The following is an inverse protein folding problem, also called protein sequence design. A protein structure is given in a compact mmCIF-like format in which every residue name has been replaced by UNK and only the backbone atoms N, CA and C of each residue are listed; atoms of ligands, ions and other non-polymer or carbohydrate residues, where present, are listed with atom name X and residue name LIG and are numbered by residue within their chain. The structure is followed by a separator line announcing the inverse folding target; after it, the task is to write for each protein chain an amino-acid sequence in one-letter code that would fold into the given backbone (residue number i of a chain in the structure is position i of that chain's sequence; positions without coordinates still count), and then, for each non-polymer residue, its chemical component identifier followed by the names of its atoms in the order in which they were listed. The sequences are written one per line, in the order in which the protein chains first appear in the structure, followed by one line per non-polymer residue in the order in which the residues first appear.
data_IF_860931990377
#
_entry.id   IF_860931990377
#
_cell.length_a   1.000
_cell.length_b   1.000
_cell.length_c   1.000
_cell.angle_alpha   90.00
_cell.angle_beta   90.00
_cell.angle_gamma   90.00
#
_symmetry.space_group_name_H-M   'P 1'
#
loop_
_entity.id
_entity.type
_entity.pdbx_description
1 polymer ?
#
# COMPACT_ATOMS: atom_id res chain seq x y z
N UNK A 1 0.82 4.51 -11.32
CA UNK A 1 0.39 5.86 -11.18
C UNK A 1 -0.78 6.26 -10.28
N UNK A 2 -2.08 5.06 -10.36
CA UNK A 2 -2.79 6.02 -9.60
C UNK A 2 -2.61 6.92 -8.55
N UNK A 3 -1.80 6.60 -7.74
CA UNK A 3 -1.76 7.12 -6.49
C UNK A 3 -0.84 8.51 -6.82
N UNK A 4 0.62 8.51 -8.18
CA UNK A 4 -0.11 10.03 -8.62
C UNK A 4 -1.00 10.94 -9.11
N UNK A 5 -1.59 10.19 -9.96
CA UNK A 5 -3.05 11.49 -9.90
C UNK A 5 -3.51 11.64 -9.13
N UNK A 6 -3.89 10.82 -7.65
CA UNK A 6 -4.66 10.82 -6.89
C UNK A 6 -4.18 12.08 -5.97
N UNK A 7 -2.60 12.38 -6.02
CA UNK A 7 -2.21 13.46 -5.27
C UNK A 7 -2.10 14.55 -6.10
N UNK A 8 -3.21 14.24 -7.73
CA UNK A 8 -2.67 15.98 -8.27
C UNK A 8 -1.18 15.96 -9.26
N UNK A 9 -0.69 14.71 -9.04
CA UNK A 9 0.23 15.42 -9.89
C UNK A 9 -0.50 14.38 -11.27
N UNK A 10 0.35 15.09 -12.02
CA UNK A 10 0.53 14.02 -14.05
C UNK A 10 2.21 13.47 -14.49
N UNK A 11 1.33 12.46 -13.78
CA UNK A 11 2.72 11.09 -14.58
C UNK A 11 3.49 11.52 -15.83
N UNK A 12 3.02 11.99 -16.61
CA UNK A 12 3.82 12.38 -17.73
C UNK A 12 4.82 13.46 -17.75
N UNK A 13 4.57 14.04 -16.86
CA UNK A 13 5.50 15.27 -16.21
C UNK A 13 6.42 15.13 -15.23
N UNK A 14 6.28 14.38 -14.69
CA UNK A 14 7.00 13.41 -14.01
C UNK A 14 8.74 13.61 -14.38
N UNK A 15 9.98 14.57 -13.49
CA UNK A 15 11.07 14.53 -14.45
C UNK A 15 11.67 12.82 -13.99
N UNK A 16 11.53 12.10 -12.52
CA UNK A 16 11.97 11.19 -11.96
C UNK A 16 10.67 10.56 -11.27
N UNK A 17 11.02 9.22 -11.11
CA UNK A 17 9.85 8.31 -10.84
C UNK A 17 10.63 6.94 -10.17
N UNK A 18 9.56 6.57 -9.29
CA UNK A 18 10.66 5.00 -9.05
C UNK A 18 11.12 4.03 -9.90
N UNK A 19 10.66 4.83 -11.44
CA UNK A 19 11.73 3.14 -12.16
C UNK A 19 13.06 4.24 -11.94
N UNK A 20 12.86 4.92 -11.84
CA UNK A 20 14.43 5.64 -12.14
C UNK A 20 15.44 5.18 -11.08
N UNK A 21 14.72 4.56 -9.75
CA UNK A 21 15.86 4.47 -8.54
C UNK A 21 15.76 2.70 -8.67
N UNK A 22 14.73 2.40 -9.63
CA UNK A 22 14.79 0.67 -9.62
C UNK A 22 15.56 0.14 -11.21
N UNK A 23 16.09 1.16 -11.42
CA UNK A 23 16.89 0.43 -12.68
C UNK A 23 18.23 0.50 -11.96
N UNK A 24 19.25 -0.42 -13.12
CA UNK A 24 20.53 -1.17 -12.65
C UNK A 24 21.48 0.19 -11.79
N UNK A 25 21.66 1.33 -13.03
CA UNK A 25 22.61 2.39 -12.54
C UNK A 25 21.18 3.41 -12.47
N UNK A 26 20.38 3.00 -11.39
CA UNK A 26 19.16 4.24 -10.58
C UNK A 26 19.53 5.50 -9.62
N UNK A 27 19.24 6.13 -9.70
CA UNK A 27 19.67 7.40 -8.89
C UNK A 27 19.46 7.15 -7.72
N UNK A 28 19.96 7.97 -6.45
CA UNK A 28 19.29 7.61 -5.26
C UNK A 28 17.74 8.04 -5.18
N UNK A 29 16.76 7.88 -4.14
CA UNK A 29 15.74 8.04 -4.09
C UNK A 29 15.07 9.01 -3.42
N UNK A 30 16.02 9.68 -2.25
CA UNK A 30 15.95 11.31 -2.41
C UNK A 30 15.84 12.50 -3.46
N UNK A 31 16.19 12.18 -4.62
CA UNK A 31 16.20 12.83 -6.19
C UNK A 31 15.03 12.22 -6.89
N UNK A 32 14.09 11.34 -6.29
CA UNK A 32 13.25 10.73 -6.66
C UNK A 32 11.50 11.63 -6.12
N UNK A 33 11.68 11.80 -4.85
CA UNK A 33 10.73 12.57 -3.95
C UNK A 33 10.63 13.90 -4.36
N UNK A 34 8.98 13.90 -4.18
CA UNK A 34 7.98 15.08 -4.54
C UNK A 34 7.89 15.81 -3.61
N UNK A 35 7.52 16.62 -3.06
CA UNK A 35 6.67 17.11 -1.50
C UNK A 35 5.63 17.72 -2.51
N UNK A 36 4.83 16.65 -1.55
CA UNK A 36 2.78 17.24 -1.68
C UNK A 36 2.49 18.03 -0.41
N UNK A 37 2.94 17.80 0.56
CA UNK A 37 2.58 18.99 2.04
C UNK A 37 4.05 18.66 3.02
N UNK A 38 4.00 19.99 3.81
CA UNK A 38 5.08 19.32 5.31
C UNK A 38 5.26 18.24 6.16
N UNK A 39 4.18 17.16 6.08
CA UNK A 39 4.06 16.16 6.24
C UNK A 39 3.73 14.91 5.42
N UNK A 40 3.20 14.92 3.73
CA UNK A 40 3.47 13.88 3.33
C UNK A 40 4.00 14.48 1.59
N UNK A 41 5.08 13.24 1.34
CA UNK A 41 6.11 13.33 0.43
C UNK A 41 5.81 12.00 -0.41
N UNK A 42 5.74 11.64 -2.31
CA UNK A 42 5.73 10.81 -2.97
C UNK A 42 7.21 10.75 -3.35
N UNK A 43 7.29 9.17 -4.00
CA UNK A 43 7.86 8.85 -5.13
C UNK A 43 6.93 8.61 -5.90
N UNK A 44 6.68 9.28 -7.04
CA UNK A 44 6.13 9.02 -8.25
C UNK A 44 6.18 7.98 -9.19
N UNK A 45 5.34 7.30 -9.92
CA UNK A 45 5.10 6.12 -11.03
C UNK A 45 4.76 6.42 -11.97
N UNK A 46 4.95 5.79 -13.15
CA UNK A 46 4.42 5.86 -14.66
C UNK A 46 3.66 4.87 -15.02
N UNK A 47 2.69 4.87 -15.62
CA UNK A 47 1.70 4.26 -16.61
C UNK A 47 2.07 2.64 -16.38
N UNK A 48 2.85 2.47 -16.88
CA UNK A 48 3.03 1.03 -17.52
C UNK A 48 4.84 0.85 -16.60
N UNK A 49 4.62 -0.16 -15.81
CA UNK A 49 6.00 -0.67 -15.21
C UNK A 49 6.47 -1.94 -16.07
N UNK A 50 6.09 -2.54 -16.57
CA UNK A 50 5.74 -4.09 -17.17
C UNK A 50 7.82 -4.14 -17.83
N UNK A 51 7.78 -3.27 -18.57
CA UNK A 51 9.44 -3.26 -18.99
C UNK A 51 10.58 -3.09 -17.61
N UNK A 52 10.16 -2.44 -16.75
CA UNK A 52 11.11 -2.19 -15.48
C UNK A 52 10.58 -4.02 -14.82
N UNK A 53 9.36 -4.37 -14.72
CA UNK A 53 9.33 -5.84 -14.15
C UNK A 53 10.58 -6.70 -15.08
N UNK A 54 10.47 -6.24 -16.24
CA UNK A 54 11.62 -7.57 -17.22
C UNK A 54 13.25 -6.98 -16.59
N UNK A 55 12.91 -6.17 -16.54
CA UNK A 55 14.63 -5.46 -16.20
C UNK A 55 15.12 -5.79 -14.34
N UNK A 56 14.42 -5.99 -13.72
CA UNK A 56 14.55 -6.82 -12.53
C UNK A 56 14.61 -8.41 -12.49
N UNK A 57 13.71 -9.09 -13.54
CA UNK A 57 13.73 -10.14 -13.18
C UNK A 57 15.26 -10.92 -13.69
N UNK A 58 16.04 -10.17 -14.49
CA UNK A 58 17.34 -10.02 -15.12
C UNK A 58 17.87 -10.45 -14.12
N UNK A 59 18.24 -9.39 -12.62
CA UNK A 59 18.65 -8.90 -11.45
C UNK A 59 19.39 -10.28 -10.99
N UNK A 60 20.54 -10.24 -10.21
CA UNK A 60 21.35 -10.69 -8.44
C UNK A 60 20.62 -9.70 -7.62
N UNK A 61 20.07 -10.61 -6.79
CA UNK A 61 18.77 -10.07 -5.54
C UNK A 61 17.91 -9.13 -6.19
N UNK A 62 16.82 -9.70 -7.07
CA UNK A 62 15.88 -8.95 -6.92
C UNK A 62 14.79 -8.54 -6.43
N UNK A 63 14.77 -9.17 -5.65
CA UNK A 63 14.10 -8.85 -4.61
C UNK A 63 13.90 -8.28 -3.08
N UNK A 64 15.25 -7.76 -3.39
CA UNK A 64 15.71 -6.64 -2.41
C UNK A 64 16.28 -5.37 -2.98
N UNK A 65 16.02 -4.73 -3.87
CA UNK A 65 16.51 -3.44 -4.87
C UNK A 65 15.70 -2.88 -4.22
N UNK A 66 14.25 -2.77 -4.08
CA UNK A 66 13.65 -1.49 -3.21
C UNK A 66 14.36 -1.30 -1.75
N UNK A 67 14.13 -2.80 -1.20
CA UNK A 67 15.13 -2.25 0.13
C UNK A 67 16.32 -1.72 0.16
N UNK A 68 17.41 -1.61 -0.77
CA UNK A 68 18.50 -1.60 -0.77
C UNK A 68 18.29 0.04 -1.08
N UNK A 69 17.28 0.63 -2.06
CA UNK A 69 16.90 1.83 -2.07
C UNK A 69 16.33 3.08 -1.57
N UNK A 70 15.39 2.21 -0.34
CA UNK A 70 15.17 2.83 0.83
C UNK A 70 15.67 3.33 2.01
N UNK A 71 16.68 2.30 2.17
CA UNK A 71 17.53 2.39 3.18
C UNK A 71 18.41 3.53 3.83
N UNK A 72 18.52 4.62 2.64
CA UNK A 72 19.36 5.81 3.30
C UNK A 72 17.73 6.87 3.56
N UNK A 73 16.85 6.92 3.58
CA UNK A 73 15.81 7.59 3.92
C UNK A 73 15.02 7.38 4.63
N UNK A 74 14.88 6.04 5.49
CA UNK A 74 13.96 5.36 6.25
C UNK A 74 14.04 5.99 7.66
N UNK A 75 15.08 6.95 8.34
CA UNK A 75 14.73 7.09 8.99
C UNK A 75 14.47 8.68 9.19
N UNK A 76 14.15 9.47 8.14
CA UNK A 76 13.58 10.35 7.62
C UNK A 76 12.14 10.72 7.75
N UNK A 77 11.37 9.55 7.78
CA UNK A 77 9.73 9.23 7.93
C UNK A 77 9.78 8.47 8.94
N UNK A 78 8.41 8.97 9.12
CA UNK A 78 7.39 7.98 10.45
C UNK A 78 7.12 6.64 9.58
N UNK A 79 6.55 7.11 8.77
CA UNK A 79 5.69 5.51 7.74
C UNK A 79 6.32 5.99 6.24
N UNK A 80 6.56 4.98 6.10
CA UNK A 80 6.69 4.55 4.44
C UNK A 80 5.45 3.47 3.78
N UNK A 81 5.26 4.19 3.08
CA UNK A 81 3.40 3.18 2.55
C UNK A 81 3.57 3.08 0.83
N UNK A 82 4.16 1.80 0.96
CA UNK A 82 4.57 1.59 -0.91
C UNK A 82 2.68 0.77 -1.45
N UNK A 83 2.29 1.66 -2.58
CA UNK A 83 1.03 0.98 -3.19
C UNK A 83 1.42 -0.03 -4.04
N UNK A 84 1.15 -1.18 -4.20
CA UNK A 84 1.38 -2.16 -4.86
C UNK A 84 0.44 -2.30 -6.08
N UNK A 85 0.75 -2.61 -6.85
CA UNK A 85 0.08 -3.60 -8.31
C UNK A 85 -0.62 -4.75 -7.55
N UNK A 86 -1.95 -4.76 -8.16
CA UNK A 86 -2.76 -6.10 -7.21
C UNK A 86 -2.13 -7.65 -7.49
N UNK A 87 -1.16 -7.43 -8.62
CA UNK A 87 -0.92 -8.87 -9.19
C UNK A 87 0.54 -9.07 -8.01
N UNK A 88 0.71 -10.29 -7.59
CA UNK A 88 2.35 -10.70 -7.08
C UNK A 88 3.26 -11.21 -8.23
N UNK A 89 3.40 -9.76 -8.13
CA UNK A 89 4.87 -9.75 -9.56
C UNK A 89 6.25 -9.22 -8.36
N UNK A 90 6.92 -9.29 -9.24
CA UNK A 90 8.41 -8.83 -8.55
C UNK A 90 8.75 -7.70 -8.37
N UNK A 91 7.82 -6.49 -8.52
CA UNK A 91 7.40 -5.18 -7.87
C UNK A 91 6.51 -5.28 -6.76
N UNK A 92 5.62 -6.14 -6.36
CA UNK A 92 5.02 -6.37 -5.24
C UNK A 92 5.99 -7.58 -4.23
N UNK A 93 7.04 -8.60 -4.64
CA UNK A 93 7.85 -9.04 -4.19
C UNK A 93 8.88 -7.91 -3.06
N UNK A 94 9.62 -7.17 -3.85
CA UNK A 94 10.47 -5.61 -3.88
C UNK A 94 9.84 -5.51 -2.47
N UNK A 95 8.67 -4.88 -2.09
CA UNK A 95 7.30 -4.10 -1.84
C UNK A 95 7.38 -4.73 -0.31
N UNK A 96 6.99 -6.30 -0.54
CA UNK A 96 7.25 -6.67 0.66
C UNK A 96 8.20 -7.81 1.47
N UNK A 97 9.25 -7.68 0.62
CA UNK A 97 10.24 -7.88 0.82
C UNK A 97 11.24 -6.89 2.06
N UNK A 98 10.87 -5.44 1.81
CA UNK A 98 11.76 -4.53 2.88
C UNK A 98 10.27 -4.01 3.82
N UNK A 99 9.06 -4.27 3.97
CA UNK A 99 8.23 -3.78 4.82
C UNK A 99 8.00 -4.33 5.98
N UNK A 100 7.85 -3.85 7.07
CA UNK A 100 7.32 -4.51 8.59
C UNK A 100 6.06 -5.19 8.42
N UNK A 101 5.30 -4.53 7.82
CA UNK A 101 3.64 -5.00 7.47
C UNK A 101 2.62 -4.87 6.84
N UNK A 102 1.83 -5.52 5.94
CA UNK A 102 1.41 -5.64 4.90
C UNK A 102 -0.46 -5.44 5.24
N UNK A 103 -0.96 -4.47 4.79
CA UNK A 103 -2.64 -4.25 5.02
C UNK A 103 -3.10 -4.92 3.69
N UNK A 104 -4.03 -5.90 3.98
CA UNK A 104 -4.67 -6.08 2.24
C UNK A 104 -6.29 -5.60 2.06
N UNK A 105 -6.15 -4.60 1.79
CA UNK A 105 -7.64 -3.72 0.65
C UNK A 105 -8.31 -4.80 -0.02
N UNK A 106 -8.87 -5.37 0.44
CA UNK A 106 -10.25 -6.77 -0.29
C UNK A 106 -11.54 -5.79 -0.51
N UNK A 107 -12.09 -6.39 -1.53
CA UNK A 107 -13.69 -6.03 -2.19
C UNK A 107 -14.22 -7.06 -1.24
N UNK A 108 -15.57 -6.41 -1.28
CA UNK A 108 -16.65 -7.50 -0.58
C UNK A 108 -17.31 -8.10 -1.55
N UNK A 109 -16.71 -8.83 -2.12
CA UNK A 109 -17.81 -9.43 -3.95
C UNK A 109 -16.26 -11.50 -3.58
N UNK A 110 -17.31 -12.09 -3.53
CA UNK A 110 -16.61 -13.20 -3.85
C UNK A 110 -15.38 -13.69 -4.57
N UNK A 111 -14.98 -13.27 -5.55
CA UNK A 111 -13.57 -13.39 -6.03
C UNK A 111 -12.60 -12.55 -5.64
N UNK A 112 -12.51 -11.52 -5.12
CA UNK A 112 -11.98 -10.73 -4.36
C UNK A 112 -11.21 -11.69 -2.94
N UNK A 113 -12.49 -12.11 -2.09
CA UNK A 113 -12.37 -12.91 -1.01
C UNK A 113 -11.52 -14.28 -1.27
N UNK A 114 -11.74 -15.00 -2.37
CA UNK A 114 -11.69 -16.40 -2.96
C UNK A 114 -9.56 -15.83 -3.28
N UNK A 115 -9.62 -14.68 -4.08
CA UNK A 115 -8.15 -14.28 -4.19
C UNK A 115 -6.92 -14.16 -2.99
N UNK A 116 -8.04 -13.81 -1.89
CA UNK A 116 -7.11 -13.70 -0.80
C UNK A 116 -6.38 -14.68 0.10
N UNK A 117 -7.02 -15.70 -0.42
CA UNK A 117 -6.49 -16.97 0.03
C UNK A 117 -5.14 -17.43 -0.91
N UNK A 118 -5.13 -16.71 -2.04
CA UNK A 118 -3.59 -17.16 -3.11
C UNK A 118 -2.62 -15.88 -2.09
N UNK A 119 -3.11 -15.23 -2.40
CA UNK A 119 -2.27 -13.75 -1.47
C UNK A 119 -1.76 -13.88 -0.22
N UNK A 120 -2.58 -14.98 0.72
CA UNK A 120 -2.03 -15.22 1.84
C UNK A 120 -0.89 -16.15 1.66
N UNK A 121 -1.12 -17.61 0.95
CA UNK A 121 0.04 -18.14 0.74
C UNK A 121 1.02 -17.79 -0.21
N UNK A 122 1.74 -16.73 -0.63
CA UNK A 122 2.36 -15.92 -1.24
C UNK A 122 3.17 -15.21 -0.24
N UNK A 123 2.22 -14.39 0.22
CA UNK A 123 2.87 -13.85 1.99
C UNK A 123 3.53 -14.88 2.50
N UNK A 124 2.94 -15.64 3.25
CA UNK A 124 3.91 -16.92 4.31
C UNK A 124 5.34 -17.16 3.34
N UNK A 125 5.29 -17.82 1.94
CA UNK A 125 6.64 -17.98 1.51
C UNK A 125 7.43 -16.88 1.48
N UNK A 126 6.92 -15.81 1.09
CA UNK A 126 7.36 -14.17 1.56
C UNK A 126 8.17 -14.05 3.11
N UNK A 127 7.35 -14.44 3.53
CA UNK A 127 8.00 -14.28 5.28
C UNK A 127 8.86 -15.46 6.23
N UNK A 128 8.77 -16.85 5.07
CA UNK A 128 9.42 -17.99 4.92
C UNK A 128 11.03 -17.79 4.54
N UNK A 129 10.82 -17.05 3.05
CA UNK A 129 12.02 -17.44 2.21
C UNK A 129 12.83 -15.95 2.20
N UNK A 130 11.80 -14.81 2.48
CA UNK A 130 12.75 -13.43 2.27
C UNK A 130 12.69 -12.29 2.86
N UNK A 131 11.51 -12.17 4.01
CA UNK A 131 11.77 -11.37 5.01
C UNK A 131 10.43 -11.91 6.22
N UNK A 132 11.39 -12.75 7.21
CA UNK A 132 10.62 -13.40 8.49
C UNK A 132 9.87 -12.24 9.19
N UNK A 133 10.12 -11.04 9.09
CA UNK A 133 9.53 -10.00 10.39
C UNK A 133 8.60 -9.52 9.31
N UNK A 134 8.10 -9.71 7.77
CA UNK A 134 6.72 -9.24 7.53
C UNK A 134 5.97 -9.35 8.53
N UNK A 135 5.02 -8.85 8.67
CA UNK A 135 3.83 -9.27 9.85
C UNK A 135 1.84 -8.49 8.57
N UNK A 136 1.37 -9.35 8.57
CA UNK A 136 -0.25 -9.24 7.67
C UNK A 136 -0.93 -8.23 9.46
N UNK A 137 -0.62 -7.19 8.79
CA UNK A 137 -1.22 -6.11 10.30
C UNK A 137 -2.75 -6.47 9.74
N UNK A 138 -3.87 -6.71 9.03
CA UNK A 138 -4.99 -6.85 8.83
C UNK A 138 -5.68 -6.68 7.36
N UNK A 139 -6.58 -7.02 7.30
CA UNK A 139 -7.68 -6.72 6.26
C UNK A 139 -8.09 -5.54 6.28
N UNK A 140 -8.86 -4.39 5.17
CA UNK A 140 -9.62 -3.43 4.88
C UNK A 140 -10.89 -4.04 3.98
N UNK A 141 -11.97 -4.35 4.58
CA UNK A 141 -13.04 -4.40 3.65
C UNK A 141 -13.42 -3.04 2.85
N UNK A 142 -13.61 -2.88 1.42
CA UNK A 142 -13.74 -1.94 0.67
C UNK A 142 -14.77 -2.10 -0.54
N UNK A 143 -15.61 -0.99 -0.53
CA UNK A 143 -16.96 -0.95 -1.68
C UNK A 143 -17.66 -1.53 -1.13
N UNK A 144 -17.89 -2.08 0.09
CA UNK A 144 -19.22 -2.36 1.23
C UNK A 144 -20.12 -1.45 0.26
N UNK A 145 -21.30 -2.36 0.25
CA UNK A 145 -22.81 -1.66 0.42
C UNK A 145 -23.76 -2.82 1.02
N UNK A 146 -24.23 -2.20 2.23
CA UNK A 146 -25.36 -3.00 3.08
C UNK A 146 -26.23 -3.65 2.76
N UNK A 147 -26.97 -3.04 1.89
CA UNK A 147 -27.72 -3.64 0.75
C UNK A 147 -27.90 -4.84 -0.18
N UNK A 148 -26.64 -5.55 -0.26
CA UNK A 148 -26.29 -6.30 -1.24
C UNK A 148 -25.77 -7.47 0.10
N UNK A 149 -26.76 -8.69 -0.33
CA UNK A 149 -26.50 -10.18 0.44
C UNK A 149 -25.34 -10.46 0.20
N UNK A 150 -24.61 -10.82 -0.45
CA UNK A 150 -22.86 -10.99 -0.92
C UNK A 150 -22.15 -10.14 0.08
N UNK A 151 -22.57 -8.73 -0.32
CA UNK A 151 -21.39 -8.26 0.53
C UNK A 151 -21.04 -8.53 1.95
N UNK A 152 -22.86 -8.99 2.81
CA UNK A 152 -22.69 -8.82 3.83
C UNK A 152 -22.45 -10.19 3.97
N UNK A 153 -22.15 -11.26 3.11
CA UNK A 153 -21.75 -12.60 4.05
C UNK A 153 -20.04 -12.41 3.79
N UNK A 154 -19.62 -11.81 2.41
CA UNK A 154 -18.36 -11.67 2.36
C UNK A 154 -17.44 -10.77 3.76
N UNK A 155 -18.49 -10.04 4.22
CA UNK A 155 -17.89 -9.46 5.59
C UNK A 155 -17.96 -10.22 6.71
N UNK A 156 -18.94 -10.77 6.98
CA UNK A 156 -18.99 -11.74 8.35
C UNK A 156 -18.15 -12.54 8.06
N UNK A 157 -17.49 -13.52 6.59
CA UNK A 157 -16.22 -14.37 6.55
C UNK A 157 -15.09 -13.25 7.49
N UNK A 158 -14.51 -12.47 6.27
CA UNK A 158 -13.47 -11.50 6.51
C UNK A 158 -13.67 -11.10 8.51
N UNK A 159 -14.56 -11.06 9.00
CA UNK A 159 -14.32 -10.59 10.55
C UNK A 159 -14.28 -11.71 11.05
N UNK A 160 -14.49 -13.59 10.46
CA UNK A 160 -14.39 -14.08 10.89
C UNK A 160 -13.00 -15.12 11.00
N UNK A 161 -12.40 -15.00 10.31
CA UNK A 161 -11.00 -15.69 9.46
C UNK A 161 -9.86 -14.44 9.79
N UNK A 162 -10.31 -12.85 9.40
CA UNK A 162 -8.90 -12.23 9.53
C UNK A 162 -9.13 -11.00 10.68
N UNK A 163 -7.60 -10.91 10.78
CA UNK A 163 -8.28 -9.53 11.51
C UNK A 163 -8.75 -8.17 11.12
N UNK A 164 -9.82 -7.95 11.27
CA UNK A 164 -10.46 -6.69 9.77
C UNK A 164 -10.15 -5.18 10.55
N UNK A 165 -9.35 -4.81 9.69
CA UNK A 165 -8.75 -3.36 10.37
C UNK A 165 -10.02 -1.95 10.43
N UNK A 166 -10.83 -2.45 9.16
CA UNK A 166 -12.44 -1.53 9.00
C UNK A 166 -12.95 -1.95 7.69
N UNK A 167 -14.41 -0.77 7.51
CA UNK A 167 -15.15 -1.15 6.46
C UNK A 167 -15.52 0.18 6.06
N UNK A 168 -14.67 0.37 5.07
CA UNK A 168 -14.98 1.24 3.61
C UNK A 168 -16.18 0.97 3.00
N UNK A 169 -16.96 1.91 3.07
CA UNK A 169 -18.18 1.52 2.62
C UNK A 169 -18.25 2.59 0.87
N UNK A 170 -18.90 2.14 -0.11
CA UNK A 170 -19.25 2.42 -1.57
C UNK A 170 -19.79 4.08 -1.14
N UNK A 171 -19.28 5.09 -1.57
CA UNK A 171 -19.38 6.22 -1.49
C UNK A 171 -19.19 7.02 -3.14
N UNK A 172 -19.96 7.71 -3.70
CA UNK A 172 -19.96 8.40 -4.62
C UNK A 172 -18.86 9.77 -4.56
N UNK A 173 -18.40 10.13 -3.23
CA UNK A 173 -17.65 11.44 -2.62
C UNK A 173 -16.21 11.48 -3.05
N UNK A 174 -15.90 9.41 -2.86
CA UNK A 174 -14.74 9.05 -2.67
C UNK A 174 -14.29 9.37 -4.29
N UNK A 175 -14.39 9.47 -5.22
CA UNK A 175 -14.63 9.38 -6.50
C UNK A 175 -14.09 10.83 -6.58
N UNK A 176 -14.88 12.27 -6.23
CA UNK A 176 -14.83 13.64 -6.61
C UNK A 176 -13.68 13.64 -6.00
N UNK A 177 -13.04 13.43 -5.20
CA UNK A 177 -11.35 13.96 -4.35
C UNK A 177 -10.45 13.40 -5.54
N UNK A 178 -10.35 12.45 -6.46
CA UNK A 178 -9.69 12.65 -7.17
C UNK A 178 -8.99 13.29 -8.70
N UNK A 179 -10.27 13.95 -8.48
CA UNK A 179 -10.04 15.12 -9.87
C UNK A 179 -9.55 16.61 -8.87
N UNK A 180 -9.77 16.33 -7.83
CA UNK A 180 -9.24 18.25 -7.22
C UNK A 180 -7.90 17.42 -6.57
N UNK A 181 -7.07 16.51 -6.48
CA UNK A 181 -5.98 16.27 -6.38
C UNK A 181 -5.91 15.90 -4.58
N UNK A 182 -7.11 15.72 -4.09
CA UNK A 182 -7.04 15.92 -2.82
C UNK A 182 -7.94 14.83 -2.12
N UNK A 183 -7.03 14.08 -1.16
CA UNK A 183 -7.61 12.77 -0.26
C UNK A 183 -9.02 13.36 0.37
N UNK A 184 -9.91 12.31 0.46
CA UNK A 184 -11.30 12.14 0.78
C UNK A 184 -11.44 12.28 2.14
N UNK A 185 -10.63 12.23 3.18
CA UNK A 185 -10.30 12.81 4.73
C UNK A 185 -9.74 14.12 4.58
N UNK A 186 -9.35 14.94 3.16
CA UNK A 186 -9.47 16.08 3.30
C UNK A 186 -10.65 17.29 3.30
N UNK A 187 -11.31 16.35 2.11
CA UNK A 187 -11.96 16.86 1.52
C UNK A 187 -13.68 17.09 2.56
N UNK A 188 -13.48 15.94 3.04
CA UNK A 188 -15.15 15.89 3.83
C UNK A 188 -14.52 15.18 5.48
N UNK A 189 -14.19 15.75 6.16
CA UNK A 189 -13.21 15.21 7.73
C UNK A 189 -14.23 14.63 8.34
N UNK A 190 -15.62 15.03 8.55
CA UNK A 190 -16.75 14.55 9.14
C UNK A 190 -17.83 13.40 8.16
N UNK A 191 -17.17 12.77 6.99
CA UNK A 191 -18.17 11.92 6.24
C UNK A 191 -17.63 10.37 7.16
N UNK A 192 -18.46 9.75 7.04
CA UNK A 192 -18.22 7.99 7.32
C UNK A 192 -17.31 7.38 7.11
N UNK A 193 -16.92 7.51 5.62
CA UNK A 193 -15.69 6.87 5.38
C UNK A 193 -14.61 8.24 5.60
N UNK A 194 -14.54 9.37 5.87
CA UNK A 194 -12.94 9.73 6.65
C UNK A 194 -12.98 9.23 8.09
N UNK A 195 -13.82 9.02 8.95
CA UNK A 195 -14.15 8.40 10.02
C UNK A 195 -13.47 7.82 10.61
N UNK A 196 -14.06 6.51 9.21
CA UNK A 196 -13.32 5.07 9.37
C UNK A 196 -11.84 4.86 8.93
N UNK A 197 -11.04 5.53 8.10
CA UNK A 197 -9.73 5.69 7.66
C UNK A 197 -8.97 6.32 8.51
N UNK A 198 -9.76 7.47 9.57
CA UNK A 198 -8.92 7.89 10.31
C UNK A 198 -8.43 7.05 11.84
N UNK A 199 -9.73 6.04 11.87
CA UNK A 199 -9.41 4.77 12.88
C UNK A 199 -8.79 4.16 12.42
N UNK A 200 -8.54 3.67 11.01
CA UNK A 200 -7.64 2.29 10.76
C UNK A 200 -6.58 3.24 10.81
N UNK A 201 -6.00 4.23 10.37
CA UNK A 201 -4.64 4.82 10.53
C UNK A 201 -3.88 4.83 12.26
N UNK A 202 -5.36 5.76 12.82
CA UNK A 202 -4.75 5.44 14.63
C UNK A 202 -4.32 3.60 14.99
N UNK A 203 -4.94 2.83 14.81
CA UNK A 203 -4.47 1.58 15.03
C UNK A 203 -3.03 1.04 14.38
N UNK A 204 -2.98 1.72 13.25
CA UNK A 204 -1.49 1.06 12.72
C UNK A 204 -0.34 2.01 13.31
N UNK A 205 -0.78 3.22 13.86
CA UNK A 205 -0.06 4.05 14.54
C UNK A 205 0.32 3.38 15.81
N UNK A 206 -0.64 3.10 16.60
CA UNK A 206 -0.82 1.94 17.82
C UNK A 206 0.11 0.71 17.93
N UNK A 207 -0.04 0.31 17.19
CA UNK A 207 0.85 -0.84 16.86
C UNK A 207 2.25 -0.73 16.46
N UNK A 208 3.17 0.74 15.91
CA UNK A 208 3.92 0.75 15.45
C UNK A 208 4.83 1.04 16.63
N UNK A 209 3.81 1.78 17.75
CA UNK A 209 4.42 2.28 19.04
C UNK A 209 4.70 1.25 20.20
N UNK A 210 3.39 0.08 19.96
CA UNK A 210 4.11 -0.72 20.66
C UNK A 210 4.92 -1.72 20.58
N UNK A 211 5.65 -1.93 19.37
CA UNK A 211 6.61 -2.40 18.45
C UNK A 211 7.77 -1.87 19.07
N UNK A 212 8.04 -0.28 18.84
CA UNK A 212 9.01 0.31 19.46
C UNK A 212 9.61 0.19 20.58
N UNK A 213 8.57 0.05 21.65
CA UNK A 213 8.61 -0.26 23.05
C UNK A 213 9.08 -1.71 23.36
N UNK A 214 8.97 -2.61 22.60
CA UNK A 214 9.12 -4.15 23.13
C UNK A 214 10.85 -4.27 22.29
N UNK A 215 11.10 -3.82 21.40
CA UNK A 215 12.57 -3.56 21.25
C UNK A 215 13.44 -2.57 21.74
N UNK A 216 13.16 -2.04 22.90
CA UNK A 216 14.02 -0.65 23.67
C UNK A 216 14.18 -1.07 24.98
N UNK A 217 12.91 -2.62 25.42
CA UNK A 217 12.80 -3.23 26.79
C UNK A 217 13.65 -4.18 26.73
#
# INVERSE_FOLDING_TARGET
ASLTISVGLEPLEMKRTIVDVLRKDGVPVSECIERISDRLHIVTSIIDLAPMEMELLSRASREKILDRALRPVRGEYDFILVDCPPQLSILTINALSCADGVIIPVKTDYLAYRGLTQLQDSIREIQELINPELKVLGVIATLYEKRVADDNEILAALKREYNLLGVIKRLAVAKKGIYDGLAVVEQTPGSEISIEYNKIADMIIAEKYERTEKENG
#
